data_IF_639460201807
#
_entry.id   IF_639460201807
#
_cell.length_a   1.000
_cell.length_b   1.000
_cell.length_c   1.000
_cell.angle_alpha   90.00
_cell.angle_beta   90.00
_cell.angle_gamma   90.00
#
_symmetry.space_group_name_H-M   'P 1'
#
loop_
_entity.id
_entity.type
_entity.pdbx_description
1 polymer ?
#
# COMPACT_ATOMS: atom_id res chain seq x y z
N UNK A 1 19.32 13.21 3.91
CA UNK A 1 18.52 12.42 3.29
C UNK A 1 19.06 11.05 2.64
N UNK A 2 18.44 10.05 2.89
CA UNK A 2 18.84 8.59 2.09
C UNK A 2 18.87 8.45 0.43
N UNK A 3 20.75 8.50 0.14
CA UNK A 3 20.67 7.89 -1.43
C UNK A 3 18.72 7.07 -1.64
N UNK A 4 18.75 6.20 -0.91
CA UNK A 4 18.10 4.67 -1.68
C UNK A 4 16.98 5.51 -1.70
N UNK A 5 15.95 6.79 -0.48
CA UNK A 5 15.07 7.08 -0.66
C UNK A 5 14.52 8.10 -1.84
N UNK A 6 15.65 8.63 -2.55
CA UNK A 6 15.81 9.71 -3.63
C UNK A 6 16.17 8.65 -5.40
N UNK A 7 16.33 7.67 -5.26
CA UNK A 7 16.83 6.23 -6.08
C UNK A 7 15.63 5.96 -6.14
N UNK A 8 14.37 5.26 -5.02
CA UNK A 8 13.24 5.26 -4.73
C UNK A 8 12.24 6.29 -5.60
N UNK A 9 12.46 7.83 -5.47
CA UNK A 9 11.67 8.32 -5.74
C UNK A 9 11.87 8.48 -7.67
N UNK A 10 13.12 8.94 -7.83
CA UNK A 10 13.37 8.92 -9.20
C UNK A 10 12.84 7.19 -10.05
N UNK A 11 12.64 6.30 -9.33
CA UNK A 11 12.45 4.50 -10.09
C UNK A 11 10.77 5.29 -10.48
N UNK A 12 10.23 5.80 -9.21
CA UNK A 12 8.65 5.64 -9.32
C UNK A 12 7.93 6.68 -10.26
N UNK A 13 8.90 7.67 -10.14
CA UNK A 13 8.49 9.09 -10.87
C UNK A 13 7.57 8.78 -12.13
N UNK A 14 8.01 7.56 -13.23
CA UNK A 14 6.76 7.62 -14.30
C UNK A 14 5.41 6.84 -14.09
N UNK A 15 5.92 6.16 -13.12
CA UNK A 15 4.90 5.39 -12.52
C UNK A 15 3.79 6.45 -11.75
N UNK A 16 4.05 7.60 -11.08
CA UNK A 16 3.53 8.56 -10.25
C UNK A 16 2.82 9.30 -11.65
N UNK A 17 3.03 9.37 -12.60
CA UNK A 17 2.63 10.30 -13.68
C UNK A 17 1.73 9.68 -14.29
N UNK A 18 1.60 8.03 -13.97
CA UNK A 18 0.53 7.08 -14.91
C UNK A 18 -1.13 7.45 -14.15
N UNK A 19 -2.02 7.80 -15.30
CA UNK A 19 -3.36 7.83 -15.11
C UNK A 19 -3.94 6.71 -15.10
N UNK A 20 -4.91 6.16 -14.19
CA UNK A 20 -5.72 5.15 -14.31
C UNK A 20 -6.82 5.29 -13.55
N UNK A 21 -8.25 4.37 -14.25
CA UNK A 21 -9.70 4.80 -14.19
C UNK A 21 -9.69 4.22 -12.81
N UNK A 22 -10.64 4.19 -11.83
CA UNK A 22 -11.11 3.77 -10.41
C UNK A 22 -10.97 2.29 -10.59
N UNK A 23 -11.88 1.77 -11.45
CA UNK A 23 -12.20 0.58 -11.73
C UNK A 23 -10.98 -0.46 -12.35
N UNK A 24 -10.38 0.17 -13.19
CA UNK A 24 -8.72 -0.40 -13.26
C UNK A 24 -8.18 -0.80 -12.41
N UNK A 25 -7.57 0.45 -11.42
CA UNK A 25 -6.28 0.64 -10.33
C UNK A 25 -7.37 -0.22 -9.03
N UNK A 26 -8.63 -0.30 -8.92
CA UNK A 26 -9.16 -1.20 -7.52
C UNK A 26 -9.01 -2.97 -8.54
N UNK A 27 -9.40 -3.24 -9.48
CA UNK A 27 -8.98 -4.65 -9.91
C UNK A 27 -7.44 -4.89 -9.67
N UNK A 28 -6.75 -4.07 -10.10
CA UNK A 28 -5.25 -4.47 -10.12
C UNK A 28 -4.57 -4.85 -8.66
N UNK A 29 -5.21 -3.47 -7.82
CA UNK A 29 -4.82 -3.71 -6.86
C UNK A 29 -5.25 -4.93 -5.87
N UNK A 30 -6.55 -5.26 -6.38
CA UNK A 30 -7.27 -6.77 -5.73
C UNK A 30 -6.54 -8.17 -6.38
N UNK A 31 -6.33 -7.88 -7.47
CA UNK A 31 -4.83 -8.79 -8.12
C UNK A 31 -4.17 -9.22 -7.08
N UNK A 32 -2.80 -8.04 -7.44
CA UNK A 32 -1.58 -7.64 -6.34
C UNK A 32 -1.93 -8.12 -5.15
N UNK A 33 -2.81 -7.76 -4.61
CA UNK A 33 -2.99 -8.23 -3.19
C UNK A 33 -3.66 -9.79 -2.64
N UNK A 34 -4.08 -10.37 -3.90
CA UNK A 34 -4.70 -11.70 -3.83
C UNK A 34 -3.44 -12.65 -3.54
N UNK A 35 -2.30 -12.19 -4.47
CA UNK A 35 -1.50 -12.70 -4.64
C UNK A 35 -0.78 -12.38 -3.69
N UNK A 36 0.23 -11.29 -3.34
CA UNK A 36 1.03 -10.99 -2.43
C UNK A 36 0.30 -11.29 -1.00
N UNK A 37 -0.47 -10.32 -0.41
CA UNK A 37 -1.03 -10.41 0.97
C UNK A 37 -2.82 -10.71 0.64
N UNK A 38 -2.68 -12.26 0.78
CA UNK A 38 -3.92 -12.99 0.68
C UNK A 38 -4.59 -12.70 2.11
N UNK A 39 -6.09 -12.55 1.53
CA UNK A 39 -6.92 -12.79 3.27
C UNK A 39 -7.29 -13.40 3.60
N UNK A 40 -6.43 -13.98 5.22
CA UNK A 40 -6.47 -14.51 5.71
C UNK A 40 -7.52 -14.22 6.95
N UNK A 41 -8.66 -15.28 7.33
CA UNK A 41 -9.54 -15.39 8.43
C UNK A 41 -8.79 -15.83 9.64
N UNK A 42 -8.17 -14.38 10.66
CA UNK A 42 -7.82 -15.27 11.72
C UNK A 42 -8.66 -16.03 12.88
N UNK A 43 -9.62 -17.19 12.75
CA UNK A 43 -10.20 -17.60 14.01
C UNK A 43 -10.52 -17.18 14.96
N UNK A 44 -11.28 -16.60 15.65
CA UNK A 44 -11.08 -15.76 16.42
C UNK A 44 -11.03 -16.96 17.54
N UNK A 45 -9.35 -17.03 18.86
CA UNK A 45 -9.68 -17.34 19.90
C UNK A 45 -9.46 -18.84 20.34
N UNK A 46 -9.80 -20.00 19.94
CA UNK A 46 -10.01 -20.76 20.23
C UNK A 46 -9.50 -22.30 19.62
N UNK A 47 -8.95 -22.25 17.94
CA UNK A 47 -8.25 -22.92 17.29
C UNK A 47 -6.75 -22.64 16.81
N UNK A 48 -5.56 -23.57 17.18
CA UNK A 48 -4.38 -23.41 16.57
C UNK A 48 -4.43 -23.25 14.69
N UNK A 49 -4.82 -22.48 14.09
CA UNK A 49 -5.49 -22.56 12.35
C UNK A 49 -5.52 -21.03 11.86
N UNK A 50 -4.94 -20.44 11.29
CA UNK A 50 -5.42 -19.52 10.77
C UNK A 50 -5.77 -20.00 9.24
N UNK A 51 -7.32 -19.50 8.58
CA UNK A 51 -7.80 -19.87 7.32
C UNK A 51 -8.26 -18.98 6.50
N UNK A 52 -7.47 -19.34 5.31
CA UNK A 52 -7.80 -18.15 3.81
C UNK A 52 -9.25 -18.22 3.41
N UNK A 53 -9.59 -16.91 3.69
CA UNK A 53 -11.16 -16.50 3.40
C UNK A 53 -11.78 -16.74 1.81
N UNK A 54 -10.96 -15.88 1.35
CA UNK A 54 -10.47 -16.19 -0.24
C UNK A 54 -9.71 -17.21 -1.03
N UNK A 55 -9.83 -18.44 -1.03
CA UNK A 55 -9.48 -19.15 -2.12
C UNK A 55 -9.28 -18.75 -3.46
N UNK A 56 -8.76 -17.85 -3.44
CA UNK A 56 -8.16 -17.71 -4.99
C UNK A 56 -7.38 -19.31 -5.08
N UNK A 57 -7.75 -19.87 -6.34
CA UNK A 57 -7.58 -20.76 -6.74
C UNK A 57 -6.31 -21.08 -6.46
N UNK A 58 -5.51 -22.21 -5.43
CA UNK A 58 -4.05 -22.21 -5.02
C UNK A 58 -3.44 -21.90 -5.85
N UNK A 59 -3.25 -22.57 -7.11
CA UNK A 59 -2.79 -23.01 -8.51
C UNK A 59 -2.23 -21.75 -9.00
N UNK A 60 -2.98 -20.42 -8.47
CA UNK A 60 -2.74 -18.77 -9.04
C UNK A 60 -2.12 -18.01 -7.77
N UNK A 61 -2.04 -18.76 -6.99
CA UNK A 61 -1.43 -18.08 -5.75
C UNK A 61 0.09 -18.23 -4.69
N UNK A 62 -0.15 -20.04 -4.81
CA UNK A 62 0.64 -20.82 -4.06
C UNK A 62 2.34 -20.44 -4.20
N UNK A 63 2.85 -19.68 -3.26
CA UNK A 63 4.35 -19.16 -3.16
C UNK A 63 4.80 -18.15 -3.91
N UNK A 64 3.61 -17.81 -4.40
CA UNK A 64 4.04 -16.47 -5.52
C UNK A 64 4.82 -15.25 -4.79
N UNK A 65 3.97 -14.85 -3.43
CA UNK A 65 4.90 -14.32 -2.42
C UNK A 65 5.64 -14.10 -1.98
N UNK A 66 6.24 -15.67 -1.96
CA UNK A 66 7.70 -16.05 -1.69
C UNK A 66 8.70 -16.15 -2.65
N UNK A 67 8.59 -16.38 -3.99
CA UNK A 67 9.02 -16.50 -5.34
C UNK A 67 8.99 -14.91 -5.48
N UNK A 68 8.22 -14.01 -5.13
CA UNK A 68 8.16 -12.52 -5.83
C UNK A 68 9.08 -11.72 -4.84
N UNK A 69 8.65 -11.92 -3.14
CA UNK A 69 9.72 -11.55 -2.23
C UNK A 69 11.27 -11.80 -2.43
N UNK A 70 11.90 -13.12 -2.81
CA UNK A 70 12.98 -13.79 -2.50
C UNK A 70 13.19 -13.13 -3.88
N UNK A 71 12.91 -12.91 -5.34
CA UNK A 71 13.34 -12.17 -6.20
C UNK A 71 13.73 -11.01 -6.08
N UNK A 72 12.90 -10.13 -5.11
CA UNK A 72 13.21 -8.49 -4.89
C UNK A 72 13.86 -8.09 -4.06
N UNK A 73 14.39 -9.23 -3.40
CA UNK A 73 14.93 -8.46 -1.78
C UNK A 73 15.87 -7.88 -1.81
N UNK A 74 17.38 -8.90 -2.87
CA UNK A 74 18.32 -8.30 -3.06
C UNK A 74 18.96 -8.18 -4.34
N UNK A 75 17.93 -7.61 -5.42
CA UNK A 75 17.98 -7.14 -6.56
C UNK A 75 18.04 -5.60 -6.31
N UNK A 76 19.09 -5.20 -7.66
CA UNK A 76 19.67 -4.00 -7.84
C UNK A 76 18.32 -3.24 -8.18
N UNK A 77 18.01 -1.99 -7.95
CA UNK A 77 16.21 -1.17 -7.67
C UNK A 77 16.51 -0.53 -9.43
N UNK A 78 17.52 -0.82 -10.24
CA UNK A 78 17.51 -0.43 -11.83
C UNK A 78 17.02 -1.43 -12.07
N UNK A 79 16.90 -2.65 -11.56
CA UNK A 79 16.30 -3.96 -12.12
C UNK A 79 15.06 -3.87 -12.47
N UNK A 80 14.60 -3.70 -11.31
CA UNK A 80 12.94 -3.81 -10.43
C UNK A 80 11.92 -3.96 -11.86
N UNK A 81 12.12 -2.84 -12.52
CA UNK A 81 11.34 -2.65 -12.99
C UNK A 81 10.97 -3.72 -14.67
N UNK A 82 11.67 -4.21 -14.75
CA UNK A 82 12.08 -4.75 -15.91
C UNK A 82 11.83 -6.86 -15.11
N UNK A 83 12.10 -6.69 -14.48
CA UNK A 83 11.88 -8.19 -13.43
C UNK A 83 10.19 -8.14 -12.83
N UNK A 84 9.57 -6.42 -12.88
CA UNK A 84 8.02 -6.42 -12.28
C UNK A 84 7.52 -6.95 -14.02
N UNK A 85 7.63 -5.84 -14.86
CA UNK A 85 7.08 -6.12 -16.10
C UNK A 85 7.07 -7.83 -16.29
N UNK A 86 8.49 -8.65 -16.66
CA UNK A 86 8.29 -9.75 -16.95
C UNK A 86 7.36 -10.93 -16.23
N UNK A 87 7.40 -10.57 -14.60
CA UNK A 87 6.85 -11.08 -14.00
C UNK A 87 5.18 -11.09 -14.65
N UNK A 88 4.75 -9.55 -14.41
CA UNK A 88 3.61 -9.39 -14.42
C UNK A 88 2.88 -10.07 -16.26
N UNK A 89 4.13 -10.08 -16.76
CA UNK A 89 3.48 -10.42 -18.04
C UNK A 89 3.46 -12.84 -18.08
N UNK A 90 4.34 -13.20 -17.64
CA UNK A 90 4.71 -14.43 -17.21
C UNK A 90 3.20 -15.02 -16.07
N UNK A 91 2.75 -14.11 -15.17
CA UNK A 91 1.58 -14.44 -14.44
C UNK A 91 0.52 -13.86 -14.70
N UNK A 92 0.14 -12.90 -15.30
CA UNK A 92 -0.94 -12.73 -15.95
C UNK A 92 -1.65 -12.78 -17.43
N UNK A 93 -1.19 -13.84 -18.05
CA UNK A 93 -1.33 -14.35 -19.44
C UNK A 93 -3.04 -14.52 -19.60
N UNK A 94 -3.73 -14.60 -19.01
CA UNK A 94 -5.26 -14.59 -19.20
C UNK A 94 -5.50 -12.97 -19.52
N UNK A 95 -6.43 -13.17 -21.42
CA UNK A 95 -6.62 -12.13 -22.20
C UNK A 95 -7.69 -11.13 -21.43
N UNK A 96 -8.29 -11.83 -20.19
CA UNK A 96 -8.93 -10.76 -19.99
C UNK A 96 -8.10 -9.93 -18.66
N UNK A 97 -6.93 -10.07 -18.26
CA UNK A 97 -6.02 -9.42 -17.76
C UNK A 97 -5.03 -8.29 -18.20
N UNK A 98 -5.08 -8.54 -19.59
CA UNK A 98 -4.41 -7.73 -20.06
C UNK A 98 -4.85 -5.61 -20.27
N UNK A 99 -6.04 -5.41 -19.90
CA UNK A 99 -6.63 -4.15 -19.76
C UNK A 99 -5.99 -3.54 -18.40
N UNK A 100 -5.65 -4.29 -17.44
CA UNK A 100 -5.51 -4.18 -16.55
C UNK A 100 -3.72 -4.26 -16.23
N UNK A 101 -3.06 -4.69 -16.99
CA UNK A 101 -1.31 -4.87 -16.84
C UNK A 101 -0.87 -3.67 -16.16
N UNK A 102 -1.22 -2.81 -17.04
CA UNK A 102 -0.42 -1.20 -16.73
C UNK A 102 -0.50 -1.19 -15.38
N UNK A 103 -1.65 -1.21 -14.65
CA UNK A 103 -1.75 -0.98 -13.32
C UNK A 103 -1.11 -1.94 -12.12
N UNK A 104 -1.28 -3.19 -12.95
CA UNK A 104 -0.60 -3.93 -12.26
C UNK A 104 0.82 -4.24 -12.00
N UNK A 105 1.26 -4.12 -13.09
CA UNK A 105 2.63 -3.43 -12.99
C UNK A 105 3.11 -2.14 -12.00
N UNK A 106 2.85 -0.89 -12.18
CA UNK A 106 2.83 -0.02 -11.49
C UNK A 106 2.47 -0.47 -10.17
N UNK A 107 1.53 -1.09 -9.35
CA UNK A 107 0.94 -1.46 -7.86
C UNK A 107 2.68 -2.09 -7.30
N UNK A 108 2.46 -3.38 -8.42
CA UNK A 108 3.92 -4.91 -8.30
C UNK A 108 5.38 -4.05 -7.92
N UNK A 109 5.48 -2.92 -8.48
CA UNK A 109 6.49 -2.35 -8.44
C UNK A 109 6.78 -1.65 -6.98
N UNK A 110 5.71 -0.82 -6.77
CA UNK A 110 5.71 -0.38 -5.19
C UNK A 110 5.73 -1.34 -3.72
N UNK A 111 4.99 -2.51 -4.63
CA UNK A 111 5.76 -3.85 -3.70
C UNK A 111 6.67 -4.65 -3.60
N UNK A 112 7.35 -4.25 -4.82
CA UNK A 112 8.93 -4.87 -4.79
C UNK A 112 9.77 -3.78 -4.19
N UNK A 113 9.23 -2.41 -4.21
CA UNK A 113 10.11 -1.33 -3.30
C UNK A 113 10.23 -1.49 -2.00
N UNK A 114 8.75 -1.53 -1.18
CA UNK A 114 8.91 -2.08 0.56
C UNK A 114 9.73 -3.68 0.29
N UNK A 115 9.49 -4.60 -0.25
CA UNK A 115 9.90 -6.27 -0.10
C UNK A 115 11.72 -5.91 -0.61
N UNK A 116 12.06 -4.79 -0.96
CA UNK A 116 13.75 -4.79 -1.28
C UNK A 116 14.62 -4.48 0.44
N UNK A 117 15.38 -4.77 0.39
CA UNK A 117 15.84 -5.67 1.98
C UNK A 117 16.34 -3.91 2.24
N UNK A 118 16.67 -2.80 1.93
CA UNK A 118 17.02 -1.11 1.72
C UNK A 118 15.88 -0.28 2.34
N UNK A 119 14.75 -1.00 1.55
CA UNK A 119 13.28 -0.27 2.00
C UNK A 119 13.37 -0.09 3.72
N UNK A 120 13.96 -1.29 4.36
CA UNK A 120 13.68 -0.88 5.47
C UNK A 120 11.93 -0.98 6.48
N UNK A 121 10.98 -1.41 5.35
CA UNK A 121 9.78 -1.42 5.87
C UNK A 121 9.47 -2.94 5.64
N UNK A 122 8.26 -3.61 6.14
CA UNK A 122 7.68 -4.86 5.41
C UNK A 122 6.43 -5.05 6.12
N UNK A 123 6.02 -5.76 5.24
CA UNK A 123 4.19 -5.99 5.30
C UNK A 123 4.15 -7.21 6.09
N UNK A 124 3.39 -7.33 7.04
CA UNK A 124 3.61 -8.66 8.43
C UNK A 124 1.99 -9.01 8.36
N UNK A 125 1.05 -10.23 8.90
CA UNK A 125 0.36 -10.38 9.82
C UNK A 125 0.04 -9.63 10.69
N UNK A 126 -0.78 -8.55 10.80
CA UNK A 126 -1.42 -7.96 12.34
C UNK A 126 -1.21 -9.38 13.46
N UNK A 127 -0.57 -8.79 14.52
CA UNK A 127 -0.46 -9.30 15.54
C UNK A 127 -1.29 -9.13 16.89
N UNK A 128 -1.78 -9.97 18.06
CA UNK A 128 -2.74 -9.82 18.47
C UNK A 128 -2.36 -8.12 19.68
N UNK A 129 -1.65 -7.26 19.62
CA UNK A 129 -1.29 -6.11 19.69
C UNK A 129 -2.40 -5.11 18.85
N UNK A 130 -1.59 -5.86 17.20
CA UNK A 130 -2.18 -4.81 16.24
C UNK A 130 -4.51 -4.32 16.47
N UNK A 131 -4.92 -5.63 17.03
CA UNK A 131 -6.14 -5.00 17.66
C UNK A 131 -7.17 -5.30 16.10
N UNK A 132 -6.98 -5.46 14.90
CA UNK A 132 -7.29 -5.72 13.78
C UNK A 132 -6.93 -7.32 13.17
N UNK A 133 -7.42 -7.20 11.32
CA UNK A 133 -7.29 -8.46 10.90
C UNK A 133 -6.88 -8.28 9.88
N UNK A 134 -5.53 -9.17 9.25
CA UNK A 134 -5.17 -8.89 7.73
C UNK A 134 -3.84 -9.01 7.92
N UNK A 135 -3.37 -7.73 7.93
CA UNK A 135 -1.51 -7.62 7.30
C UNK A 135 -1.62 -6.28 7.80
N UNK A 136 -0.59 -5.52 8.03
CA UNK A 136 0.26 -4.46 8.66
C UNK A 136 1.45 -4.11 8.05
N UNK A 137 1.93 -2.73 8.01
CA UNK A 137 2.66 -1.75 7.52
C UNK A 137 3.74 -1.76 9.15
N UNK A 138 4.83 -2.53 8.52
CA UNK A 138 6.21 -2.09 10.05
C UNK A 138 7.40 -1.14 9.17
N UNK A 139 8.27 -1.09 10.20
CA UNK A 139 9.18 -0.50 10.16
C UNK A 139 10.31 -1.32 10.37
N UNK A 140 11.16 -1.80 9.98
CA UNK A 140 12.88 -2.54 10.57
C UNK A 140 13.51 -1.71 10.92
N UNK A 141 13.80 -0.35 10.83
CA UNK A 141 14.67 0.28 11.60
C UNK A 141 14.01 1.62 11.85
N UNK A 142 14.66 2.33 12.84
CA UNK A 142 14.47 3.58 13.60
C UNK A 142 13.97 4.86 12.24
N UNK A 143 12.87 5.56 12.30
CA UNK A 143 12.85 6.52 11.28
C UNK A 143 12.96 7.90 12.36
N UNK A 144 13.02 9.33 11.95
CA UNK A 144 13.33 10.06 12.27
C UNK A 144 12.15 11.03 11.63
N UNK A 145 11.45 12.24 13.40
CA UNK A 145 10.82 13.30 12.95
C UNK A 145 11.29 13.91 11.66
N UNK A 146 9.91 14.26 10.73
CA UNK A 146 10.81 15.08 9.33
C UNK A 146 11.08 14.02 7.84
N UNK A 147 11.60 12.77 8.42
CA UNK A 147 11.57 11.53 7.18
C UNK A 147 11.07 11.25 6.32
N UNK A 148 11.43 12.31 4.94
CA UNK A 148 10.62 11.10 3.86
C UNK A 148 10.77 10.05 3.69
N UNK A 149 9.34 9.19 3.41
CA UNK A 149 9.18 8.09 2.95
C UNK A 149 8.45 7.49 1.59
N UNK A 150 9.43 7.97 0.51
CA UNK A 150 8.26 7.63 -1.04
C UNK A 150 7.99 6.12 -0.74
N UNK A 151 9.37 5.47 -0.28
CA UNK A 151 8.76 3.52 -0.27
C UNK A 151 7.52 3.59 -0.20
N UNK A 152 6.97 4.34 0.95
CA UNK A 152 5.39 3.77 1.49
C UNK A 152 4.15 4.67 0.77
N UNK A 153 4.28 4.08 -0.63
CA UNK A 153 3.26 4.66 -1.65
C UNK A 153 2.34 4.33 -2.19
N UNK A 154 1.45 4.91 -2.63
CA UNK A 154 -0.28 4.62 -3.49
C UNK A 154 0.03 4.99 -4.66
N UNK A 155 -0.78 4.35 -5.57
CA UNK A 155 -1.25 5.17 -6.26
C UNK A 155 -2.67 5.81 -6.36
N UNK A 156 -3.02 6.23 -6.91
CA UNK A 156 -4.37 7.50 -6.68
C UNK A 156 -5.25 7.19 -7.96
N UNK A 157 -6.72 6.83 -8.36
CA UNK A 157 -6.82 6.71 -9.68
C UNK A 157 -7.76 8.14 -10.34
N UNK A 158 -7.50 8.27 -11.15
CA UNK A 158 -7.99 9.47 -12.11
C UNK A 158 -9.15 9.50 -11.98
N UNK A 159 -9.75 10.26 -11.56
CA UNK A 159 -11.44 10.64 -12.62
C UNK A 159 -11.60 12.32 -12.63
N UNK A 160 -12.14 12.18 -14.14
CA UNK A 160 -12.65 13.26 -14.72
C UNK A 160 -13.18 14.41 -13.37
N UNK A 161 -12.17 15.73 -12.73
CA UNK A 161 -13.41 16.50 -12.19
C UNK A 161 -14.30 17.38 -13.06
N UNK A 162 -15.34 17.62 -13.03
CA UNK A 162 -16.17 18.69 -13.63
C UNK A 162 -15.83 19.79 -13.08
N UNK A 163 -14.70 20.62 -13.39
CA UNK A 163 -14.20 21.58 -12.67
C UNK A 163 -14.29 22.48 -10.95
N UNK A 164 -13.99 20.92 -10.58
CA UNK A 164 -13.44 21.73 -8.76
C UNK A 164 -12.13 21.39 -8.61
N UNK A 165 -11.17 22.03 -8.25
CA UNK A 165 -9.94 22.09 -7.69
C UNK A 165 -9.91 20.80 -6.71
N UNK A 166 -8.46 20.12 -6.59
CA UNK A 166 -8.89 18.80 -5.90
C UNK A 166 -9.24 18.68 -4.49
N UNK A 167 -8.80 20.19 -3.83
CA UNK A 167 -9.70 20.23 -2.17
C UNK A 167 -10.98 20.36 -2.22
N UNK A 168 -12.03 20.62 -3.95
CA UNK A 168 -13.56 20.94 -3.99
C UNK A 168 -13.75 19.08 -4.36
N UNK A 169 -13.10 18.63 -5.78
CA UNK A 169 -12.99 17.28 -6.04
C UNK A 169 -12.64 16.20 -4.65
N UNK A 170 -12.09 16.68 -3.66
CA UNK A 170 -11.53 15.93 -2.65
C UNK A 170 -12.86 16.15 -1.43
N UNK A 171 -13.90 17.29 -2.09
CA UNK A 171 -15.07 16.78 -1.07
C UNK A 171 -16.39 16.52 -1.50
N UNK A 172 -16.41 15.61 -2.81
CA UNK A 172 -17.63 15.22 -3.51
C UNK A 172 -17.73 13.49 -2.96
N UNK A 173 -18.93 12.88 -3.20
CA UNK A 173 -19.97 11.50 -2.58
C UNK A 173 -18.82 10.76 -3.16
N UNK A 174 -18.13 10.40 -3.51
CA UNK A 174 -17.32 9.64 -4.07
C UNK A 174 -15.60 8.99 -3.58
N UNK A 175 -16.34 7.11 -3.24
CA UNK A 175 -15.33 6.83 -2.35
C UNK A 175 -13.52 7.01 -2.91
N UNK A 176 -12.74 7.17 -2.14
CA UNK A 176 -11.61 7.42 -2.69
C UNK A 176 -10.46 6.14 -1.84
N UNK A 177 -9.70 6.09 -3.17
CA UNK A 177 -9.31 4.65 -3.52
C UNK A 177 -7.36 4.87 -2.68
N UNK A 178 -6.25 5.04 -1.86
CA UNK A 178 -4.90 5.03 -2.06
C UNK A 178 -4.68 3.49 -2.25
N UNK A 179 -4.37 2.91 -3.38
CA UNK A 179 -3.81 1.50 -3.80
C UNK A 179 -2.67 1.23 -4.21
N UNK A 180 -2.33 0.28 -3.34
CA UNK A 180 -0.37 -0.22 -3.33
C UNK A 180 -0.33 -0.72 -1.52
N UNK A 181 0.62 -0.31 -1.55
CA UNK A 181 1.72 -1.19 -0.14
C UNK A 181 0.94 -0.13 1.21
N UNK A 182 0.71 1.47 0.88
CA UNK A 182 0.16 2.47 1.55
C UNK A 182 -1.06 1.93 2.57
N UNK A 183 -2.00 1.05 1.32
CA UNK A 183 -2.92 0.64 2.36
C UNK A 183 -3.20 -0.33 3.25
N UNK A 184 -1.64 -1.03 3.68
CA UNK A 184 -1.64 -1.93 5.02
C UNK A 184 -0.76 -1.00 6.16
N UNK A 185 -1.08 0.66 6.11
CA UNK A 185 -0.95 1.47 7.16
C UNK A 185 -2.38 2.01 7.54
N UNK A 186 -2.72 1.74 8.65
CA UNK A 186 -3.90 2.19 9.51
C UNK A 186 -3.95 3.89 9.27
N UNK A 187 -4.97 4.21 9.26
CA UNK A 187 -5.86 5.45 9.60
C UNK A 187 -6.15 5.77 11.14
N UNK A 188 -5.86 6.80 11.73
CA UNK A 188 -6.63 7.07 12.93
C UNK A 188 -8.04 7.03 12.66
N UNK A 189 -8.70 7.09 13.95
CA UNK A 189 -10.31 7.09 13.71
C UNK A 189 -10.44 8.87 13.84
N UNK A 190 -11.58 9.60 13.64
CA UNK A 190 -12.08 11.06 13.47
C UNK A 190 -13.26 11.11 14.44
N UNK A 191 -13.21 11.76 16.13
CA UNK A 191 -11.93 12.62 15.61
C UNK A 191 -11.10 11.42 16.34
N UNK A 192 -9.94 12.04 16.44
CA UNK A 192 -8.86 11.08 16.94
C UNK A 192 -8.83 10.90 18.37
N UNK A 193 -8.75 9.48 18.78
CA UNK A 193 -9.23 9.00 19.92
C UNK A 193 -7.67 8.85 20.56
N UNK A 194 -7.16 9.28 21.83
CA UNK A 194 -6.10 9.02 22.70
C UNK A 194 -5.31 7.82 22.19
N UNK A 195 -5.98 6.58 22.08
CA UNK A 195 -5.10 5.90 21.87
C UNK A 195 -5.33 5.41 20.14
N UNK A 196 -5.20 6.17 19.39
CA UNK A 196 -4.91 6.79 17.75
C UNK A 196 -3.33 7.77 17.56
N UNK A 197 -2.11 6.89 18.06
CA UNK A 197 -1.48 7.71 17.67
C UNK A 197 -0.26 7.94 16.80
N UNK A 198 -1.06 8.68 15.94
CA UNK A 198 -0.01 8.57 14.27
C UNK A 198 1.45 8.90 14.36
N UNK A 199 1.99 8.55 13.13
CA UNK A 199 3.19 8.79 13.76
C UNK A 199 3.78 8.71 12.11
N UNK A 200 3.23 8.80 11.44
CA UNK A 200 3.19 9.11 9.51
C UNK A 200 1.88 9.85 9.33
N UNK A 201 2.22 10.97 8.40
CA UNK A 201 0.83 12.06 7.60
C UNK A 201 1.27 11.48 5.99
N UNK A 202 0.30 11.99 5.37
CA UNK A 202 0.16 11.48 3.88
C UNK A 202 1.20 13.35 3.33
N UNK A 203 1.82 12.63 2.25
CA UNK A 203 2.47 13.63 1.26
C UNK A 203 1.81 13.69 0.12
N UNK A 204 1.36 14.62 -0.62
CA UNK A 204 1.10 13.78 -2.45
C UNK A 204 1.99 14.82 -2.92
N UNK A 205 2.16 14.03 -4.03
CA UNK A 205 3.73 14.37 -5.51
C UNK A 205 3.38 15.36 -5.97
N UNK A 206 2.05 15.69 -6.47
CA UNK A 206 1.42 16.84 -6.91
C UNK A 206 0.29 17.68 -6.20
N UNK A 207 0.03 19.11 -5.94
CA UNK A 207 -0.48 19.82 -5.53
C UNK A 207 -2.11 19.84 -5.13
N UNK A 208 -1.79 20.27 -7.23
CA UNK A 208 -3.20 20.34 -7.58
C UNK A 208 -3.70 19.03 -8.12
N UNK A 209 -3.14 17.94 -8.22
CA UNK A 209 -4.43 16.52 -8.58
C UNK A 209 -3.36 15.26 -8.52
N UNK A 210 -2.74 15.04 -7.59
CA UNK A 210 -1.59 13.95 -7.34
C UNK A 210 -2.36 12.52 -7.79
N UNK A 211 -1.47 12.00 -8.80
CA UNK A 211 -2.10 10.28 -8.91
C UNK A 211 -0.93 9.51 -8.04
N UNK A 212 -0.08 9.95 -7.32
CA UNK A 212 0.50 9.11 -5.87
C UNK A 212 0.81 9.68 -4.83
N UNK A 213 0.96 8.94 -3.82
CA UNK A 213 0.92 9.80 -2.08
C UNK A 213 2.10 8.92 -1.29
N UNK A 214 2.68 9.46 -0.65
CA UNK A 214 3.51 9.01 0.11
C UNK A 214 3.83 9.29 1.44
N UNK A 215 4.28 9.06 2.83
CA UNK A 215 4.44 8.96 3.68
C UNK A 215 5.69 10.60 4.28
N UNK A 216 4.79 11.18 5.27
CA UNK A 216 6.48 11.88 5.76
C UNK A 216 5.76 11.55 7.28
N UNK A 217 7.01 11.29 7.78
CA UNK A 217 7.20 10.69 9.72
C UNK A 217 6.69 11.96 10.59
N UNK A 218 5.87 12.05 11.25
CA UNK A 218 5.51 13.10 12.28
C UNK A 218 6.07 13.15 13.76
N UNK A 219 6.72 11.20 14.02
CA UNK A 219 7.68 11.68 15.51
C UNK A 219 8.32 10.32 15.40
N UNK A 220 9.60 10.31 15.80
CA UNK A 220 10.38 9.09 16.13
C UNK A 220 9.82 7.87 16.14
N UNK A 221 10.08 6.75 15.00
CA UNK A 221 9.77 5.73 15.01
C UNK A 221 10.62 4.37 15.06
N UNK A 222 9.81 3.55 16.19
CA UNK A 222 10.70 2.54 16.38
C UNK A 222 11.26 1.55 15.60
N UNK A 223 12.23 0.52 15.63
CA UNK A 223 12.00 -0.48 14.92
C UNK A 223 11.19 -1.84 15.61
N UNK A 224 10.69 -1.99 14.44
CA UNK A 224 8.95 -2.88 14.12
C UNK A 224 8.25 -2.68 14.70
N UNK A 225 8.16 -0.67 15.11
CA UNK A 225 6.67 -0.16 15.41
C UNK A 225 6.08 -0.03 13.93
N UNK A 226 4.35 -0.34 14.25
CA UNK A 226 3.73 -0.40 12.93
C UNK A 226 3.61 1.51 12.47
N UNK A 227 3.02 1.40 10.96
CA UNK A 227 3.12 2.51 10.14
C UNK A 227 1.58 3.18 10.75
N UNK A 228 1.25 4.33 11.40
CA UNK A 228 -0.26 4.83 11.43
C UNK A 228 -0.22 6.25 10.67
N UNK A 229 -0.68 6.28 10.19
CA UNK A 229 -0.99 7.19 9.42
C UNK A 229 -2.41 8.30 10.13
N UNK A 230 -1.87 9.63 9.86
CA UNK A 230 -2.67 10.58 10.67
C UNK A 230 -4.02 10.71 9.80
N UNK A 231 -4.94 11.09 10.39
CA UNK A 231 -6.29 11.57 10.01
C UNK A 231 -5.68 13.09 9.45
N UNK A 232 -5.95 13.37 8.61
CA UNK A 232 -6.03 14.67 7.79
C UNK A 232 -6.62 14.83 7.00
N UNK A 233 -6.95 14.22 6.35
CA UNK A 233 -7.87 14.27 5.11
C UNK A 233 -9.38 12.85 5.24
N UNK A 234 -10.09 13.91 5.45
CA UNK A 234 -11.77 13.23 6.33
C UNK A 234 -12.39 12.37 5.09
N UNK A 235 -11.84 11.90 3.69
CA UNK A 235 -12.26 12.33 2.72
C UNK A 235 -11.30 10.77 1.92
N UNK A 236 -10.55 10.80 2.03
CA UNK A 236 -9.66 9.61 2.03
C UNK A 236 -10.43 7.68 2.71
N UNK A 237 -11.71 8.12 3.75
CA UNK A 237 -11.81 7.30 4.70
C UNK A 237 -12.92 6.25 3.69
N UNK A 238 -13.91 7.00 3.29
CA UNK A 238 -15.22 5.82 2.71
C UNK A 238 -14.66 4.45 1.99
N UNK A 239 -13.52 4.35 2.22
CA UNK A 239 -13.11 2.80 1.23
C UNK A 239 -12.06 2.10 0.98
N UNK A 240 -10.91 2.46 1.92
CA UNK A 240 -9.39 2.09 1.11
C UNK A 240 -8.87 1.46 2.42
N UNK A 241 -8.94 1.33 4.20
CA UNK A 241 -8.12 1.35 5.00
C UNK A 241 -8.77 0.77 6.46
N UNK A 242 -8.25 -0.53 7.30
CA UNK A 242 -8.78 -0.81 8.34
C UNK A 242 -8.66 1.01 9.84
N UNK A 243 -9.47 1.01 10.26
CA UNK A 243 -9.11 1.87 11.23
C UNK A 243 -8.12 1.91 12.11
N UNK A 244 -7.51 2.20 12.71
CA UNK A 244 -6.28 2.27 13.22
C UNK A 244 -6.65 1.68 14.87
N UNK A 245 -8.05 1.72 15.62
CA UNK A 245 -8.18 1.52 16.81
C UNK A 245 -9.97 0.95 16.50
N UNK A 246 -9.63 -0.89 17.13
CA UNK A 246 -11.12 -1.14 17.08
C UNK A 246 -12.08 -0.21 18.15
N UNK A 247 -13.47 -0.35 17.45
CA UNK A 247 -14.76 0.07 18.53
C UNK A 247 -14.75 -1.01 19.75
N UNK A 248 -14.12 -0.71 20.69
CA UNK A 248 -14.06 -1.28 22.07
C UNK A 248 -15.41 -0.96 22.10
N UNK A 249 -16.46 -2.19 22.42
CA UNK A 249 -17.96 -2.26 22.17
C UNK A 249 -18.58 -1.41 23.91
#
# INVERSE_FOLDING_TARGET
MSIYADQVSALLARADEREFSPGQLQVADLLARAMLYPTEDVSRADAPGMSVVRSWPTRYTAGLKVIFRAATKDMALDELPEYVHNFAHERFVNPCFVPFLDAIEVLLLRYAVIEHHNSGMYIAPVDQHDHEHGYALHTTRARAEGEYLPIVSAQIPWEPSSGQRWRGWAGGDLPRFLLGPLRFAPFTCCPPRACCRPNSSIVYQRVDRPFAACLTVLRDIAPGERIVVEWSDVFLLSSSSPLACSIEP
#
